data_IF_424008617522
#
_entry.id   IF_424008617522
#
_cell.length_a   1.000
_cell.length_b   1.000
_cell.length_c   1.000
_cell.angle_alpha   90.00
_cell.angle_beta   90.00
_cell.angle_gamma   90.00
#
_symmetry.space_group_name_H-M   'P 1'
#
loop_
_entity.id
_entity.type
_entity.pdbx_description
1 polymer ?
#
# COMPACT_ATOMS: atom_id res chain seq x y z
N UNK A 1 -11.85 6.31 -2.72
CA UNK A 1 -11.71 6.64 -1.17
C UNK A 1 -10.65 7.54 -0.16
N UNK A 2 -9.26 7.41 -1.02
CA UNK A 2 -8.18 8.07 -0.38
C UNK A 2 -8.30 9.34 -0.64
N UNK A 3 -8.67 10.33 -1.65
CA UNK A 3 -8.39 11.81 -1.64
C UNK A 3 -9.41 12.46 -1.06
N UNK A 4 -10.18 12.05 -0.27
CA UNK A 4 -10.92 12.59 0.39
C UNK A 4 -10.34 12.53 2.06
N UNK A 5 -9.17 11.77 2.63
CA UNK A 5 -8.43 11.79 3.71
C UNK A 5 -7.02 12.27 3.25
N UNK A 6 -6.66 13.06 2.30
CA UNK A 6 -5.73 13.72 2.05
C UNK A 6 -4.88 14.73 3.83
N UNK A 7 -4.38 14.84 3.99
CA UNK A 7 -3.18 15.46 4.73
C UNK A 7 -3.46 16.86 4.54
N UNK A 8 -3.63 18.01 5.46
CA UNK A 8 -3.62 19.20 5.23
C UNK A 8 -2.43 19.68 4.47
N UNK A 9 -2.55 20.78 3.39
CA UNK A 9 -1.08 21.43 2.55
C UNK A 9 -0.82 22.41 3.67
N UNK A 10 0.52 23.12 3.66
CA UNK A 10 1.01 23.73 4.29
C UNK A 10 -0.31 25.51 4.40
N UNK A 11 -0.49 25.62 3.29
CA UNK A 11 -1.16 26.75 2.98
C UNK A 11 -2.69 26.60 3.68
N UNK A 12 -3.04 25.68 3.56
CA UNK A 12 -4.47 25.33 4.22
C UNK A 12 -4.49 25.26 5.99
N UNK A 13 -3.48 24.67 6.23
CA UNK A 13 -2.62 24.42 7.45
C UNK A 13 -2.73 25.81 8.56
N UNK A 14 -1.96 26.90 7.66
CA UNK A 14 -1.80 28.00 7.74
C UNK A 14 -3.15 28.97 7.98
N UNK A 15 -4.12 28.75 6.92
CA UNK A 15 -5.72 28.91 6.81
C UNK A 15 -6.24 28.82 8.17
N UNK A 16 -6.13 27.44 8.53
CA UNK A 16 -6.80 26.87 9.54
C UNK A 16 -6.16 27.26 10.62
N UNK A 17 -4.91 27.55 10.89
CA UNK A 17 -4.56 28.34 11.95
C UNK A 17 -4.82 29.45 12.66
N UNK A 18 -4.86 30.38 11.70
CA UNK A 18 -5.10 31.83 11.80
C UNK A 18 -6.84 32.16 11.85
N UNK A 19 -7.76 31.37 11.37
CA UNK A 19 -9.09 30.67 11.60
C UNK A 19 -9.45 30.79 12.87
N UNK A 20 -8.80 29.41 13.36
CA UNK A 20 -8.70 29.44 14.72
C UNK A 20 -8.49 30.56 15.75
N UNK A 21 -7.21 31.00 15.46
CA UNK A 21 -7.45 32.60 16.14
C UNK A 21 -7.67 33.65 16.03
N UNK A 22 -8.27 33.68 15.26
CA UNK A 22 -9.31 34.73 14.88
C UNK A 22 -11.06 34.38 15.94
N UNK A 23 -11.09 32.54 16.08
CA UNK A 23 -12.58 32.43 16.69
C UNK A 23 -12.40 32.59 18.00
N UNK A 24 -10.84 32.20 18.37
CA UNK A 24 -10.62 32.27 19.70
C UNK A 24 -10.94 33.73 20.57
N UNK A 25 -10.23 34.75 19.65
CA UNK A 25 -10.60 36.15 20.18
C UNK A 25 -11.50 36.62 20.18
N UNK A 26 -12.42 36.07 19.40
CA UNK A 26 -14.09 36.49 19.30
C UNK A 26 -14.88 35.63 20.63
N UNK A 27 -14.34 35.04 21.41
CA UNK A 27 -14.64 34.26 22.01
C UNK A 27 -15.70 32.83 22.06
N UNK A 28 -15.53 32.56 20.61
CA UNK A 28 -16.40 31.47 20.50
C UNK A 28 -15.87 30.15 20.71
N UNK A 29 -16.24 29.38 21.77
CA UNK A 29 -15.48 28.10 21.64
C UNK A 29 -15.68 26.61 20.77
N UNK A 30 -14.42 27.20 20.01
CA UNK A 30 -14.63 26.02 18.77
C UNK A 30 -13.97 24.51 19.49
N UNK A 31 -14.62 24.18 19.81
CA UNK A 31 -14.45 22.41 19.37
C UNK A 31 -14.67 22.04 17.85
N UNK A 32 -13.74 22.04 17.34
CA UNK A 32 -13.01 21.72 16.00
C UNK A 32 -12.74 19.78 16.13
N UNK A 33 -13.69 19.48 15.78
CA UNK A 33 -13.59 17.88 15.86
C UNK A 33 -12.18 17.22 14.80
N UNK A 34 -11.46 16.60 15.50
CA UNK A 34 -10.20 16.41 15.06
C UNK A 34 -9.99 16.00 13.57
N UNK A 35 -9.78 16.68 12.52
CA UNK A 35 -9.82 16.07 10.80
C UNK A 35 -9.20 14.80 10.89
N UNK A 36 -9.89 13.77 10.01
CA UNK A 36 -9.32 12.69 9.94
C UNK A 36 -8.95 12.53 8.72
N UNK A 37 -7.36 11.96 8.90
CA UNK A 37 -6.37 12.24 7.72
C UNK A 37 -5.46 10.82 7.41
N UNK A 38 -5.74 10.52 6.43
CA UNK A 38 -4.34 9.39 6.31
C UNK A 38 -3.34 9.90 7.29
N UNK A 39 -2.30 8.73 7.76
CA UNK A 39 -1.45 8.56 8.52
C UNK A 39 -0.51 8.48 7.59
N UNK A 40 1.25 9.21 7.69
CA UNK A 40 1.96 8.77 6.81
C UNK A 40 3.31 8.65 7.99
N UNK A 41 4.42 8.29 6.98
CA UNK A 41 5.85 8.33 7.51
C UNK A 41 5.63 6.84 8.36
N UNK A 42 6.89 6.05 7.92
CA UNK A 42 7.16 4.98 8.86
C UNK A 42 7.32 4.56 10.17
N UNK A 43 7.70 5.50 10.71
CA UNK A 43 7.73 5.09 12.61
C UNK A 43 6.24 5.40 12.88
N UNK A 44 5.64 6.39 12.21
CA UNK A 44 4.41 6.79 12.85
C UNK A 44 3.12 5.65 12.25
N UNK A 45 3.38 5.01 11.34
CA UNK A 45 2.63 3.62 10.93
C UNK A 45 2.87 2.59 11.67
N UNK A 46 4.34 2.37 12.19
CA UNK A 46 4.25 1.16 12.71
C UNK A 46 4.20 0.92 14.39
N UNK A 47 4.10 2.60 14.73
CA UNK A 47 3.96 2.64 16.31
C UNK A 47 2.18 2.40 16.03
N UNK A 48 1.43 2.88 15.02
CA UNK A 48 0.29 2.71 14.92
C UNK A 48 -0.48 0.96 15.01
N UNK A 49 0.45 0.56 13.89
CA UNK A 49 0.42 -1.09 14.03
C UNK A 49 0.30 -2.14 15.38
N UNK A 50 1.40 -1.48 16.30
CA UNK A 50 1.80 -2.31 17.30
C UNK A 50 0.64 -1.85 18.05
N UNK A 51 0.53 -0.84 18.39
CA UNK A 51 -1.17 -0.16 19.25
C UNK A 51 -2.17 -0.76 18.80
N UNK A 52 -2.54 -1.21 17.57
CA UNK A 52 -3.77 -2.45 16.98
C UNK A 52 -4.55 -1.21 16.45
N UNK A 53 -4.42 0.26 16.23
CA UNK A 53 -5.15 1.18 15.62
C UNK A 53 -5.30 1.50 14.24
N UNK A 54 -4.08 1.07 13.28
CA UNK A 54 -4.33 1.11 11.49
C UNK A 54 -5.13 0.30 11.66
N UNK A 55 -6.41 0.25 10.76
CA UNK A 55 -7.54 -0.43 10.32
C UNK A 55 -6.87 -1.12 8.98
N UNK A 56 -6.48 0.03 7.95
CA UNK A 56 -5.43 -0.72 6.88
C UNK A 56 -3.90 -0.15 6.52
N UNK A 57 -3.18 -0.71 6.02
CA UNK A 57 -1.92 -0.10 5.90
C UNK A 57 -1.70 -0.60 4.44
N UNK A 58 -1.25 0.79 3.74
CA UNK A 58 -0.28 0.89 1.70
C UNK A 58 0.90 1.02 2.38
N UNK A 59 1.69 0.04 1.39
CA UNK A 59 3.10 0.07 1.33
C UNK A 59 3.31 -0.34 -0.12
N UNK A 60 4.23 0.95 -0.16
CA UNK A 60 4.59 1.24 -1.38
C UNK A 60 5.50 0.03 -2.64
N UNK A 61 5.77 -0.34 -3.37
CA UNK A 61 6.45 -1.70 -4.27
C UNK A 61 7.93 -1.11 -4.44
N UNK A 62 8.26 0.16 -4.95
CA UNK A 62 9.09 0.89 -5.41
C UNK A 62 10.13 1.87 -4.63
N UNK A 63 10.39 1.18 -3.58
CA UNK A 63 11.03 1.78 -1.49
C UNK A 63 12.08 1.07 -2.35
N UNK A 64 13.75 2.67 -2.56
CA UNK A 64 14.43 2.57 -3.15
C UNK A 64 15.45 3.19 -2.11
N UNK A 65 16.22 2.94 -1.03
CA UNK A 65 16.48 0.98 -0.58
C UNK A 65 15.45 0.18 -0.23
N UNK A 66 15.05 -1.19 -0.57
CA UNK A 66 14.21 -1.75 0.42
C UNK A 66 14.19 -2.06 1.68
N UNK A 67 15.50 -1.72 2.20
CA UNK A 67 15.63 -1.49 3.65
C UNK A 67 15.36 -0.33 3.91
N UNK A 68 15.13 0.78 2.99
CA UNK A 68 14.26 2.03 3.43
C UNK A 68 12.78 1.94 3.81
N UNK A 69 12.04 0.92 3.30
CA UNK A 69 11.36 0.56 4.30
C UNK A 69 11.73 1.18 5.74
N UNK A 70 12.77 1.38 5.79
CA UNK A 70 13.30 1.62 7.69
C UNK A 70 13.92 3.06 7.13
N UNK A 71 12.88 3.85 7.11
CA UNK A 71 13.66 5.58 7.37
C UNK A 71 14.16 6.43 6.52
N UNK A 72 13.77 7.39 6.12
CA UNK A 72 14.27 9.04 5.62
C UNK A 72 13.87 9.25 4.17
N UNK A 73 12.67 9.62 4.03
CA UNK A 73 11.70 10.33 3.26
C UNK A 73 12.77 11.06 1.82
N UNK A 74 11.82 10.88 0.81
CA UNK A 74 10.97 11.66 -0.14
C UNK A 74 9.70 11.78 -0.70
N UNK A 75 9.82 10.11 -0.79
CA UNK A 75 8.44 9.76 -1.24
C UNK A 75 7.81 9.52 0.25
N UNK A 76 6.80 9.06 0.03
CA UNK A 76 6.03 8.48 1.12
C UNK A 76 5.76 6.80 1.17
N UNK A 77 6.71 6.44 1.86
CA UNK A 77 7.02 4.55 1.98
C UNK A 77 6.28 3.89 1.92
N UNK A 78 5.23 4.29 2.68
CA UNK A 78 4.16 3.67 3.88
C UNK A 78 2.83 4.97 4.48
N UNK A 79 1.48 4.54 4.14
CA UNK A 79 0.29 5.31 4.22
C UNK A 79 -0.54 4.20 5.26
N UNK A 80 -1.34 4.58 5.85
CA UNK A 80 -2.30 3.75 6.67
C UNK A 80 -3.80 5.26 7.03
N UNK A 81 -4.65 4.20 7.54
CA UNK A 81 -6.28 4.69 8.26
C UNK A 81 -6.24 4.41 9.10
N UNK A 82 -6.42 5.01 9.94
CA UNK A 82 -6.80 4.95 11.70
C UNK A 82 -8.61 4.60 12.03
N UNK A 83 -8.96 5.57 11.29
CA UNK A 83 -10.23 5.79 11.17
C UNK A 83 -10.76 5.76 10.20
N UNK A 84 -11.67 5.68 9.54
CA UNK A 84 -13.04 5.44 8.35
C UNK A 84 -14.24 6.40 8.40
N UNK A 85 -14.73 7.69 7.75
CA UNK A 85 -16.46 8.28 8.13
C UNK A 85 -17.13 7.09 7.91
N UNK A 86 -18.19 7.25 8.31
CA UNK A 86 -19.13 5.91 8.19
C UNK A 86 -19.87 5.73 7.02
N UNK A 87 -19.98 6.78 5.69
CA UNK A 87 -20.08 7.44 4.61
C UNK A 87 -19.54 6.23 3.43
N UNK A 88 -17.97 6.19 3.99
CA UNK A 88 -16.81 5.42 3.52
C UNK A 88 -16.81 3.69 3.64
N UNK A 89 -17.42 3.50 4.97
CA UNK A 89 -17.40 2.60 5.92
C UNK A 89 -17.52 0.58 4.50
N UNK A 90 -18.50 1.04 3.80
CA UNK A 90 -18.84 0.21 2.97
C UNK A 90 -18.01 -0.37 1.91
N UNK A 91 -17.54 1.08 1.26
CA UNK A 91 -16.74 0.74 0.60
C UNK A 91 -14.83 0.40 0.87
N UNK A 92 -14.58 0.74 1.90
CA UNK A 92 -13.82 -0.17 3.25
C UNK A 92 -13.60 -1.01 3.48
N UNK A 93 -14.72 -1.41 3.70
CA UNK A 93 -14.99 -3.03 4.19
C UNK A 93 -14.63 -4.22 2.84
N UNK A 94 -14.79 -3.50 1.45
CA UNK A 94 -14.58 -4.35 0.15
C UNK A 94 -13.27 -4.03 0.00
N UNK A 95 -12.64 -3.12 0.26
CA UNK A 95 -11.30 -3.32 -0.16
C UNK A 95 -10.13 -4.18 0.42
N UNK A 96 -10.92 -4.32 2.31
CA UNK A 96 -10.44 -4.87 3.24
C UNK A 96 -10.44 -6.37 3.22
N UNK A 97 -11.52 -6.87 2.33
CA UNK A 97 -12.11 -8.40 2.10
C UNK A 97 -10.98 -8.42 0.68
N UNK A 98 -11.00 -8.12 0.11
CA UNK A 98 -9.94 -8.13 -1.45
C UNK A 98 -8.41 -8.23 -1.24
N UNK A 99 -7.83 -7.16 -0.14
CA UNK A 99 -6.73 -7.42 0.03
C UNK A 99 -6.02 -8.07 0.96
N UNK A 100 -6.98 -8.53 2.04
CA UNK A 100 -6.51 -10.00 3.42
C UNK A 100 -6.76 -11.27 2.23
N UNK A 101 -7.49 -11.51 1.31
CA UNK A 101 -7.75 -12.48 0.69
C UNK A 101 -6.44 -12.58 -0.57
N UNK A 102 -5.92 -11.28 -1.00
CA UNK A 102 -4.82 -11.58 -1.89
C UNK A 102 -3.37 -11.16 -0.97
N UNK A 103 -3.36 -10.99 0.86
CA UNK A 103 -1.79 -10.55 0.98
C UNK A 103 -1.83 -11.62 2.31
N UNK A 104 -2.68 -10.91 3.20
CA UNK A 104 -2.50 -12.00 4.45
C UNK A 104 -3.43 -13.30 4.69
N UNK A 105 -3.95 -14.12 4.07
CA UNK A 105 -4.49 -15.07 3.63
C UNK A 105 -3.29 -16.00 2.90
N UNK A 106 -2.56 -15.49 2.22
CA UNK A 106 -1.45 -15.78 1.50
C UNK A 106 -0.25 -15.60 1.73
N UNK A 107 0.25 -15.54 3.08
CA UNK A 107 1.21 -14.76 3.63
C UNK A 107 2.13 -16.21 3.74
N UNK A 108 1.95 -17.07 4.01
CA UNK A 108 2.90 -18.55 4.27
C UNK A 108 3.08 -19.06 2.62
N UNK A 109 1.99 -18.89 1.62
CA UNK A 109 2.74 -19.43 0.09
C UNK A 109 3.63 -18.65 -0.27
N UNK A 110 3.28 -17.07 -0.19
CA UNK A 110 4.34 -16.06 -0.48
C UNK A 110 5.90 -15.73 0.26
N UNK A 111 5.85 -16.51 1.25
CA UNK A 111 6.91 -16.68 2.11
C UNK A 111 7.52 -17.68 1.51
N UNK A 112 7.13 -19.09 0.85
CA UNK A 112 7.80 -19.97 1.00
C UNK A 112 8.05 -19.85 -0.96
N UNK A 113 7.14 -19.32 -1.69
CA UNK A 113 7.73 -19.07 -2.96
C UNK A 113 9.04 -18.28 -3.04
N UNK A 114 9.82 -18.93 -3.92
CA UNK A 114 11.08 -17.57 -4.47
C UNK A 114 10.40 -17.32 -5.87
N UNK A 115 10.95 -16.15 -5.92
CA UNK A 115 10.91 -15.23 -7.06
C UNK A 115 11.78 -15.65 -7.87
N UNK A 116 11.98 -15.18 -9.02
CA UNK A 116 12.73 -15.06 -10.24
C UNK A 116 12.75 -16.60 -11.05
N UNK A 117 14.06 -17.06 -12.20
CA UNK A 117 13.94 -18.06 -13.34
C UNK A 117 12.99 -17.51 -14.28
N UNK A 118 12.68 -16.22 -14.05
CA UNK A 118 12.13 -15.61 -15.76
C UNK A 118 13.46 -16.11 -16.53
N UNK A 119 13.61 -17.37 -17.30
CA UNK A 119 14.30 -17.36 -18.69
C UNK A 119 13.72 -15.86 -20.01
N UNK A 120 15.29 -15.42 -20.30
CA UNK A 120 15.39 -14.40 -21.48
C UNK A 120 14.40 -14.86 -22.86
N UNK A 121 13.02 -14.45 -23.63
CA UNK A 121 13.14 -14.61 -24.43
C UNK A 121 13.61 -15.16 -25.60
N UNK A 122 14.88 -14.91 -26.24
CA UNK A 122 15.65 -15.80 -26.66
C UNK A 122 16.27 -17.11 -26.32
N UNK A 123 16.25 -17.24 -25.12
CA UNK A 123 16.16 -18.61 -24.35
C UNK A 123 15.54 -19.23 -24.62
N UNK A 124 14.21 -19.14 -23.94
CA UNK A 124 12.54 -19.52 -24.00
C UNK A 124 12.65 -20.07 -25.42
N UNK A 125 12.79 -19.30 -26.57
CA UNK A 125 12.36 -19.87 -28.06
C UNK A 125 13.61 -20.58 -27.96
N UNK A 126 14.52 -20.79 -27.93
CA UNK A 126 15.67 -21.56 -28.66
C UNK A 126 15.22 -23.15 -27.82
N UNK A 127 14.84 -23.00 -26.18
CA UNK A 127 14.15 -23.71 -25.27
C UNK A 127 13.35 -24.77 -26.04
N UNK A 128 12.09 -23.92 -26.78
CA UNK A 128 10.97 -23.86 -27.15
C UNK A 128 11.21 -25.10 -28.50
N UNK A 129 12.13 -24.45 -29.24
CA UNK A 129 12.66 -25.04 -30.70
C UNK A 129 13.13 -26.09 -30.61
N UNK A 130 13.91 -26.47 -29.37
CA UNK A 130 14.49 -27.71 -29.40
C UNK A 130 13.24 -28.87 -28.64
N UNK A 131 12.74 -28.54 -27.97
CA UNK A 131 11.36 -29.36 -27.14
C UNK A 131 10.90 -29.98 -28.43
N UNK A 132 10.28 -28.96 -29.36
CA UNK A 132 9.12 -29.32 -30.60
C UNK A 132 9.96 -30.35 -31.83
N UNK A 133 11.85 -30.22 -31.95
CA UNK A 133 12.29 -31.25 -32.42
C UNK A 133 12.31 -32.19 -31.66
N UNK A 134 12.69 -32.36 -30.43
CA UNK A 134 12.80 -33.87 -29.98
C UNK A 134 11.10 -34.20 -29.92
N UNK A 135 10.29 -33.49 -29.46
CA UNK A 135 8.91 -34.05 -29.41
C UNK A 135 8.28 -34.87 -31.11
N UNK A 136 8.70 -33.73 -32.01
CA UNK A 136 8.83 -34.70 -33.30
C UNK A 136 9.89 -35.59 -33.62
N UNK A 137 10.89 -36.15 -32.80
CA UNK A 137 11.43 -36.87 -33.22
C UNK A 137 10.90 -38.37 -32.28
N UNK A 138 10.54 -38.00 -30.90
CA UNK A 138 10.21 -39.13 -30.40
C UNK A 138 8.74 -39.48 -30.61
N UNK A 139 7.88 -38.63 -31.65
CA UNK A 139 6.69 -39.09 -31.62
C UNK A 139 7.06 -40.16 -33.02
N UNK A 140 8.05 -39.67 -33.93
CA UNK A 140 8.57 -40.90 -34.74
C UNK A 140 9.04 -42.17 -34.94
N UNK A 141 9.81 -42.26 -33.33
CA UNK A 141 10.21 -43.39 -33.07
C UNK A 141 8.95 -43.72 -32.15
N UNK A 142 8.24 -44.06 -31.86
CA UNK A 142 7.00 -44.66 -31.00
C UNK A 142 6.00 -45.07 -31.66
N UNK A 143 6.11 -44.44 -33.16
CA UNK A 143 5.44 -45.08 -34.71
C UNK A 143 5.86 -46.10 -35.08
#
# INVERSE_FOLDING_TARGET
MLLKYRPEDEAAKKERLLRKAQAETEGKTVEAKKPIAVKYGLNHVTYLIEQKKAQLVVIAHDVDPIELVIVHKKTASVLCLTTVKNEDKLEFSRILEAIKANFNDKYDEYRKRWGGGIMGSKSLAKTKAKDKVLAKETAQRMN
#
